data_IF_373279365117
#
_entry.id   IF_373279365117
#
_cell.length_a   1.000
_cell.length_b   1.000
_cell.length_c   1.000
_cell.angle_alpha   90.00
_cell.angle_beta   90.00
_cell.angle_gamma   90.00
#
_symmetry.space_group_name_H-M   'P 1'
#
loop_
_entity.id
_entity.type
_entity.pdbx_description
1 polymer ?
#
# COMPACT_ATOMS: atom_id res chain seq x y z
N UNK A 1 -28.06 -54.48 -35.79
CA UNK A 1 -28.14 -53.20 -34.80
C UNK A 1 -26.92 -53.38 -33.89
N UNK A 2 -26.25 -54.18 -33.36
CA UNK A 2 -24.94 -54.44 -33.09
C UNK A 2 -23.63 -53.21 -33.86
N UNK A 3 -23.67 -53.61 -35.07
CA UNK A 3 -22.22 -52.84 -35.76
C UNK A 3 -22.47 -51.40 -35.63
N UNK A 4 -23.52 -50.79 -35.89
CA UNK A 4 -23.97 -49.23 -35.58
C UNK A 4 -23.72 -48.78 -34.43
N UNK A 5 -24.08 -49.78 -33.10
CA UNK A 5 -23.07 -49.10 -31.85
C UNK A 5 -21.82 -49.04 -31.31
N UNK A 6 -21.14 -50.12 -32.21
CA UNK A 6 -19.74 -50.17 -32.25
C UNK A 6 -19.38 -49.35 -33.24
N UNK A 7 -19.48 -48.16 -34.04
CA UNK A 7 -19.49 -47.51 -35.19
C UNK A 7 -19.13 -45.99 -34.09
N UNK A 8 -20.55 -46.10 -33.50
CA UNK A 8 -20.91 -44.86 -32.27
C UNK A 8 -19.47 -44.88 -31.57
N UNK A 9 -19.42 -46.13 -30.41
CA UNK A 9 -18.54 -45.84 -29.33
C UNK A 9 -16.88 -45.86 -30.03
N UNK A 10 -16.69 -46.23 -31.25
CA UNK A 10 -15.88 -45.94 -31.79
C UNK A 10 -15.34 -44.22 -31.81
N UNK A 11 -16.28 -43.83 -32.85
CA UNK A 11 -16.31 -42.31 -32.92
C UNK A 11 -16.27 -41.58 -31.87
N UNK A 12 -17.18 -41.91 -30.47
CA UNK A 12 -16.78 -41.00 -29.09
C UNK A 12 -15.50 -41.26 -28.85
N UNK A 13 -14.71 -42.47 -28.59
CA UNK A 13 -13.41 -42.40 -28.08
C UNK A 13 -12.59 -41.41 -28.96
N UNK A 14 -12.66 -41.54 -30.40
CA UNK A 14 -11.52 -40.65 -31.19
C UNK A 14 -11.65 -39.29 -31.10
N UNK A 15 -12.84 -38.47 -30.56
CA UNK A 15 -13.30 -37.26 -30.23
C UNK A 15 -12.96 -37.41 -28.91
N UNK A 16 -12.94 -38.07 -28.19
CA UNK A 16 -12.44 -37.78 -26.83
C UNK A 16 -10.86 -38.16 -26.61
N UNK A 17 -10.07 -38.67 -27.26
CA UNK A 17 -8.82 -38.30 -27.79
C UNK A 17 -8.38 -37.76 -28.14
N UNK A 18 -8.75 -37.08 -28.94
CA UNK A 18 -8.62 -35.54 -29.72
C UNK A 18 -8.71 -34.78 -29.29
N UNK A 19 -9.45 -35.15 -27.82
CA UNK A 19 -9.89 -33.18 -26.79
C UNK A 19 -9.04 -33.71 -26.26
N UNK A 20 -8.27 -34.51 -25.37
CA UNK A 20 -7.32 -34.63 -24.69
C UNK A 20 -6.22 -34.73 -25.01
N UNK A 21 -5.98 -35.04 -26.48
CA UNK A 21 -4.42 -34.84 -27.13
C UNK A 21 -4.43 -32.91 -27.42
N UNK A 22 -5.42 -32.67 -27.76
CA UNK A 22 -5.77 -31.22 -27.93
C UNK A 22 -5.64 -29.81 -26.41
N UNK A 23 -6.43 -30.46 -25.52
CA UNK A 23 -6.13 -30.02 -24.27
C UNK A 23 -4.30 -30.60 -23.56
N UNK A 24 -4.09 -31.59 -23.81
CA UNK A 24 -2.71 -31.39 -23.52
C UNK A 24 -1.56 -30.82 -24.60
N UNK A 25 -1.79 -31.14 -25.73
CA UNK A 25 -0.88 -30.21 -26.97
C UNK A 25 -1.08 -28.63 -26.41
N UNK A 26 -2.22 -27.85 -25.94
CA UNK A 26 -2.13 -27.09 -25.35
C UNK A 26 -1.41 -26.18 -24.06
N UNK A 27 -1.43 -27.40 -23.38
CA UNK A 27 -0.85 -27.69 -22.31
C UNK A 27 0.70 -27.31 -22.29
N UNK A 28 1.21 -28.34 -22.84
CA UNK A 28 2.55 -28.74 -23.09
C UNK A 28 3.52 -27.63 -24.03
N UNK A 29 3.13 -26.91 -24.65
CA UNK A 29 3.74 -25.95 -25.09
C UNK A 29 3.60 -23.89 -24.14
N UNK A 30 2.57 -24.24 -23.18
CA UNK A 30 2.41 -23.57 -22.70
C UNK A 30 3.83 -23.34 -21.13
N UNK A 31 3.83 -24.69 -20.96
CA UNK A 31 4.91 -25.36 -19.86
C UNK A 31 6.55 -25.00 -19.55
N UNK A 32 6.21 -25.46 -21.62
CA UNK A 32 7.70 -25.08 -21.80
C UNK A 32 8.91 -23.76 -21.73
N UNK A 33 7.93 -22.96 -21.53
CA UNK A 33 8.36 -21.65 -21.05
C UNK A 33 8.80 -21.35 -19.42
N UNK A 34 8.42 -22.13 -18.82
CA UNK A 34 9.09 -21.77 -17.61
C UNK A 34 9.64 -22.98 -16.93
N UNK A 35 10.39 -23.78 -18.42
CA UNK A 35 11.29 -24.81 -17.82
C UNK A 35 12.97 -24.28 -17.52
N UNK A 36 13.07 -22.81 -18.43
CA UNK A 36 14.20 -22.49 -17.65
C UNK A 36 14.23 -22.00 -16.53
N UNK A 37 13.23 -21.28 -15.98
CA UNK A 37 12.82 -20.77 -14.75
C UNK A 37 12.85 -21.52 -13.35
N UNK A 38 12.44 -22.57 -13.90
CA UNK A 38 12.65 -23.92 -12.58
C UNK A 38 13.70 -24.41 -12.31
N UNK A 39 14.66 -24.53 -13.68
CA UNK A 39 16.08 -25.16 -13.51
C UNK A 39 16.75 -23.65 -12.78
N UNK A 40 17.07 -22.81 -13.15
CA UNK A 40 17.58 -21.78 -13.14
C UNK A 40 17.41 -21.66 -11.46
N UNK A 41 15.61 -21.82 -10.80
CA UNK A 41 15.59 -22.12 -9.54
C UNK A 41 15.85 -22.93 -8.68
N UNK A 42 15.66 -24.18 -9.32
CA UNK A 42 16.81 -25.50 -8.63
C UNK A 42 18.22 -24.84 -8.57
N UNK A 43 19.02 -24.37 -9.24
CA UNK A 43 20.43 -24.54 -9.22
C UNK A 43 20.72 -23.26 -8.17
N UNK A 44 19.75 -22.23 -8.24
CA UNK A 44 19.89 -21.33 -7.23
C UNK A 44 19.63 -22.15 -5.68
N UNK A 45 18.51 -22.36 -5.36
CA UNK A 45 18.38 -23.30 -3.84
C UNK A 45 19.54 -24.25 -3.82
N UNK A 46 20.30 -25.18 -4.76
CA UNK A 46 21.09 -26.03 -4.18
C UNK A 46 22.48 -25.08 -4.24
N UNK A 47 22.89 -24.38 -4.48
CA UNK A 47 24.02 -24.26 -4.70
C UNK A 47 24.26 -22.79 -4.11
N UNK A 48 23.73 -21.93 -3.65
CA UNK A 48 23.67 -20.79 -3.21
C UNK A 48 24.26 -20.71 -1.88
N UNK A 49 25.56 -19.65 -1.20
CA UNK A 49 25.82 -19.85 -0.35
C UNK A 49 25.45 -19.25 1.05
N UNK A 50 23.99 -18.61 0.88
CA UNK A 50 23.05 -18.19 1.64
C UNK A 50 21.82 -19.12 1.61
N UNK A 51 20.98 -18.92 2.55
CA UNK A 51 19.86 -19.38 2.86
C UNK A 51 18.94 -18.29 1.47
N UNK A 52 18.18 -18.77 0.65
CA UNK A 52 17.12 -18.22 0.29
C UNK A 52 15.59 -18.22 0.33
N UNK A 53 15.48 -17.21 0.20
CA UNK A 53 13.74 -16.78 0.19
C UNK A 53 13.06 -16.96 -1.49
N UNK A 54 12.72 -18.23 -1.14
CA UNK A 54 12.03 -18.51 -2.17
C UNK A 54 10.41 -17.56 -2.89
N UNK A 55 10.16 -16.64 -1.78
CA UNK A 55 9.01 -16.03 -1.81
C UNK A 55 9.58 -14.51 -2.43
N UNK A 56 10.72 -14.05 -1.83
CA UNK A 56 11.15 -13.04 -2.70
C UNK A 56 11.94 -13.27 -4.28
N UNK A 57 12.67 -14.75 -4.66
CA UNK A 57 12.86 -15.40 -5.66
C UNK A 57 11.59 -15.22 -6.64
N UNK A 58 10.47 -15.85 -6.20
CA UNK A 58 9.47 -15.56 -7.07
C UNK A 58 8.91 -13.87 -7.54
N UNK A 59 9.05 -13.24 -6.37
CA UNK A 59 8.55 -11.84 -6.88
C UNK A 59 9.56 -11.11 -7.68
N UNK A 60 11.18 -11.53 -7.23
CA UNK A 60 11.79 -10.89 -8.22
C UNK A 60 11.57 -11.39 -9.82
N UNK A 61 11.52 -12.32 -9.86
CA UNK A 61 10.98 -13.50 -11.23
C UNK A 61 10.27 -12.84 -11.85
N UNK A 62 8.95 -12.19 -11.37
CA UNK A 62 7.97 -11.58 -11.97
C UNK A 62 8.15 -10.54 -12.22
N UNK A 63 8.79 -9.55 -10.70
CA UNK A 63 9.09 -8.48 -11.74
C UNK A 63 9.96 -8.08 -12.96
N UNK A 64 11.12 -8.93 -12.65
CA UNK A 64 11.89 -8.91 -13.85
C UNK A 64 11.37 -9.26 -15.37
N UNK A 65 10.38 -9.96 -15.49
CA UNK A 65 9.50 -10.46 -16.83
C UNK A 65 8.68 -9.02 -16.99
N UNK A 66 7.99 -7.91 -15.89
CA UNK A 66 7.52 -6.86 -15.99
C UNK A 66 8.47 -6.02 -16.51
N UNK A 67 9.53 -5.87 -16.15
CA UNK A 67 10.56 -4.62 -16.41
C UNK A 67 10.99 -4.79 -18.02
N UNK A 68 10.62 -5.72 -18.67
CA UNK A 68 10.69 -6.16 -20.40
C UNK A 68 9.97 -5.45 -20.91
N UNK A 69 8.30 -5.44 -20.18
CA UNK A 69 7.52 -4.40 -20.89
C UNK A 69 7.67 -3.01 -21.31
N UNK A 70 8.75 -2.00 -20.70
CA UNK A 70 9.34 -0.94 -20.55
C UNK A 70 8.13 -0.33 -20.67
N UNK A 71 7.10 -0.32 -19.65
CA UNK A 71 6.27 0.62 -19.10
C UNK A 71 5.83 0.24 -17.22
N UNK A 72 6.02 1.72 -17.32
CA UNK A 72 6.18 2.31 -15.84
C UNK A 72 4.59 1.88 -14.67
N UNK A 73 3.84 1.45 -15.48
CA UNK A 73 3.37 1.68 -15.10
C UNK A 73 2.02 0.08 -14.73
N UNK A 74 2.56 -0.79 -15.22
CA UNK A 74 2.73 -1.86 -15.37
C UNK A 74 3.40 -2.39 -13.87
N UNK A 75 2.58 -3.20 -13.00
CA UNK A 75 3.54 -3.47 -11.83
C UNK A 75 2.77 -4.64 -11.22
N UNK A 76 3.39 -5.51 -10.41
CA UNK A 76 2.83 -6.45 -9.80
C UNK A 76 2.84 -6.32 -8.40
N UNK A 77 1.80 -6.61 -7.43
CA UNK A 77 1.19 -6.03 -5.89
C UNK A 77 1.67 -7.73 -5.24
N UNK A 78 2.59 -7.70 -4.20
CA UNK A 78 2.39 -8.97 -3.13
C UNK A 78 1.20 -8.61 -2.65
N UNK A 79 1.02 -9.08 -1.54
CA UNK A 79 -0.47 -8.98 -0.82
C UNK A 79 -0.24 -7.64 0.18
N UNK A 80 1.21 -7.69 0.44
CA UNK A 80 1.16 -6.51 1.45
C UNK A 80 1.11 -5.13 0.65
N UNK A 81 1.20 -5.31 -0.40
CA UNK A 81 1.76 -3.89 -1.41
C UNK A 81 0.16 -3.64 -1.53
N UNK A 82 -0.38 -4.57 -2.63
CA UNK A 82 -2.16 -4.87 -2.16
C UNK A 82 -2.97 -3.96 -1.45
N UNK A 83 -2.62 -4.77 -0.23
CA UNK A 83 -3.24 -4.03 1.08
C UNK A 83 -2.52 -2.66 1.45
N UNK A 84 -1.88 -1.91 1.65
CA UNK A 84 -1.11 -1.06 1.06
C UNK A 84 -2.00 0.12 0.46
N UNK A 85 -1.85 0.01 -1.18
CA UNK A 85 -2.20 0.57 -1.91
C UNK A 85 -3.83 0.69 -1.81
N UNK A 86 -4.34 -0.38 -1.17
CA UNK A 86 -6.12 -0.40 -0.78
C UNK A 86 -6.43 0.85 0.36
N UNK A 87 -5.32 0.60 1.03
CA UNK A 87 -5.60 1.81 2.01
C UNK A 87 -5.46 3.10 1.79
N UNK A 88 -4.11 3.43 0.73
CA UNK A 88 -3.92 4.50 0.35
C UNK A 88 -5.45 5.18 -0.51
N UNK A 89 -5.91 4.02 -1.67
CA UNK A 89 -7.30 4.32 -2.41
C UNK A 89 -8.05 4.89 -1.70
N UNK A 90 -8.71 4.03 -0.58
CA UNK A 90 -9.62 4.60 0.36
C UNK A 90 -9.37 5.77 1.13
N UNK A 91 -8.14 6.21 1.13
CA UNK A 91 -8.00 7.46 2.04
C UNK A 91 -7.67 7.10 3.73
N UNK A 92 -8.17 5.64 4.21
CA UNK A 92 -8.18 5.22 5.33
C UNK A 92 -6.70 4.66 5.91
N UNK A 93 -6.28 5.73 6.65
CA UNK A 93 -4.77 5.42 7.17
C UNK A 93 -5.13 5.08 9.14
N UNK A 94 -4.46 3.67 9.86
CA UNK A 94 -4.40 3.91 11.27
C UNK A 94 -3.13 4.71 11.76
N UNK A 95 -3.24 5.58 12.23
CA UNK A 95 -1.69 6.57 12.84
C UNK A 95 -2.38 7.39 13.93
N UNK A 96 -1.56 8.57 13.36
CA UNK A 96 -1.86 9.69 14.16
C UNK A 96 -2.41 10.80 13.29
N UNK A 97 -2.09 10.83 12.25
CA UNK A 97 -2.29 11.82 11.15
C UNK A 97 -1.47 12.86 11.21
N UNK A 98 -0.42 12.67 10.70
CA UNK A 98 0.25 14.03 10.40
C UNK A 98 1.45 13.29 9.17
N UNK A 99 1.75 14.44 8.57
CA UNK A 99 2.82 14.24 7.39
C UNK A 99 4.27 14.88 8.10
N UNK A 100 5.28 13.92 7.51
CA UNK A 100 6.25 13.98 8.02
C UNK A 100 7.31 13.82 7.14
N UNK A 101 8.29 14.55 7.10
CA UNK A 101 9.55 14.62 5.95
C UNK A 101 10.74 14.13 6.93
N UNK A 102 11.63 13.72 5.79
CA UNK A 102 13.56 13.75 6.56
C UNK A 102 13.90 15.45 6.81
N UNK A 103 14.40 16.12 7.92
CA UNK A 103 15.17 17.05 7.85
C UNK A 103 16.09 16.77 8.54
N UNK A 104 17.36 17.59 8.06
CA UNK A 104 19.03 17.59 9.07
C UNK A 104 18.77 16.12 9.54
N UNK A 105 18.71 14.73 9.03
CA UNK A 105 18.55 13.76 9.49
C UNK A 105 18.02 13.22 11.22
N UNK A 106 17.01 14.23 11.13
CA UNK A 106 15.66 14.01 11.94
C UNK A 106 14.47 13.89 11.22
N UNK A 107 13.00 13.16 12.00
CA UNK A 107 11.94 12.63 11.32
C UNK A 107 11.19 14.63 11.52
N UNK A 108 11.06 15.40 10.90
CA UNK A 108 10.57 16.15 11.00
C UNK A 108 8.80 16.24 10.99
N UNK A 109 8.08 16.99 11.39
CA UNK A 109 6.58 17.10 10.72
C UNK A 109 6.24 18.31 10.14
N UNK A 110 6.07 17.79 8.65
CA UNK A 110 5.58 18.82 7.93
C UNK A 110 4.21 19.65 7.91
N UNK A 111 3.61 19.01 8.43
CA UNK A 111 2.05 19.19 9.08
C UNK A 111 1.23 18.45 9.35
N UNK A 112 0.75 18.15 11.23
CA UNK A 112 -0.54 17.51 11.49
C UNK A 112 -1.81 17.71 10.76
N UNK A 113 -2.04 16.99 10.59
CA UNK A 113 -4.02 16.78 9.51
C UNK A 113 -4.81 17.46 10.77
N UNK A 114 -5.76 18.27 10.32
CA UNK A 114 -6.64 18.96 10.81
C UNK A 114 -7.54 17.32 11.74
N UNK A 115 -8.04 17.98 12.69
CA UNK A 115 -9.03 17.38 13.09
C UNK A 115 -8.20 15.41 13.58
N UNK A 116 -6.90 15.33 13.43
CA UNK A 116 -6.25 14.25 13.81
C UNK A 116 -5.90 14.28 15.58
N UNK A 117 -5.24 12.98 15.85
CA UNK A 117 -5.21 12.85 17.07
C UNK A 117 -3.83 13.55 17.43
N UNK A 118 -2.90 13.55 16.35
CA UNK A 118 -2.17 14.36 16.23
C UNK A 118 -1.72 15.78 16.51
N UNK A 119 -3.57 16.36 15.89
CA UNK A 119 -3.50 18.08 15.90
C UNK A 119 -3.97 18.02 17.20
N UNK A 120 -5.06 17.29 17.73
CA UNK A 120 -5.58 17.26 19.32
C UNK A 120 -4.87 17.20 20.65
N UNK A 121 -3.04 16.39 20.19
CA UNK A 121 -2.16 15.89 21.14
C UNK A 121 -1.16 17.39 21.15
N UNK A 122 -1.26 18.65 20.29
CA UNK A 122 -0.55 19.33 20.36
C UNK A 122 0.73 19.45 19.48
N UNK A 123 0.88 18.71 18.64
CA UNK A 123 1.70 18.56 17.72
C UNK A 123 1.45 19.85 16.56
N UNK A 124 2.65 20.35 16.16
CA UNK A 124 2.57 21.47 15.57
C UNK A 124 3.67 21.41 14.19
N UNK A 125 3.47 22.13 13.34
CA UNK A 125 4.34 21.87 11.74
C UNK A 125 5.54 23.16 12.35
N UNK A 126 6.73 21.98 11.87
CA UNK A 126 7.84 21.85 12.26
C UNK A 126 9.07 20.99 13.71
N UNK A 127 7.68 20.51 13.93
CA UNK A 127 8.34 19.35 15.37
C UNK A 127 9.12 18.68 14.60
N UNK A 128 10.14 18.28 15.33
CA UNK A 128 11.36 16.84 15.27
C UNK A 128 10.78 15.66 16.22
N UNK A 129 10.26 14.97 15.91
CA UNK A 129 10.39 13.52 16.32
C UNK A 129 11.65 12.82 16.29
N UNK A 130 12.43 13.02 18.10
CA UNK A 130 13.54 12.16 18.39
C UNK A 130 13.20 11.03 18.52
N UNK A 131 12.35 10.18 19.06
CA UNK A 131 12.11 8.99 19.68
C UNK A 131 11.01 8.47 19.61
N UNK A 132 10.45 7.16 19.44
CA UNK A 132 8.77 6.24 19.60
C UNK A 132 9.06 5.18 20.57
N UNK A 133 8.65 5.29 21.11
CA UNK A 133 8.58 4.60 22.50
C UNK A 133 9.44 4.15 23.44
N UNK A 134 10.04 5.73 23.28
CA UNK A 134 11.31 5.55 23.54
C UNK A 134 12.46 5.12 23.15
N UNK A 135 12.28 4.33 21.95
CA UNK A 135 13.45 4.15 20.61
C UNK A 135 13.90 5.58 19.57
N UNK A 136 15.13 5.77 19.91
CA UNK A 136 15.77 7.11 18.93
C UNK A 136 15.41 6.91 17.48
N UNK A 137 14.80 7.58 16.73
CA UNK A 137 15.04 8.23 15.50
C UNK A 137 15.91 8.33 14.67
N UNK A 138 17.24 8.76 15.28
CA UNK A 138 18.25 9.07 14.74
C UNK A 138 18.88 8.43 13.67
N UNK A 139 19.00 8.80 12.51
CA UNK A 139 19.28 8.16 11.03
C UNK A 139 18.72 6.97 10.76
N UNK A 140 17.33 7.06 11.21
CA UNK A 140 15.98 5.88 10.86
C UNK A 140 15.77 6.50 9.24
N UNK A 141 15.08 6.08 8.55
CA UNK A 141 14.37 6.35 7.32
C UNK A 141 13.12 6.75 7.51
N UNK A 142 12.61 7.66 6.68
CA UNK A 142 11.28 8.23 6.76
C UNK A 142 10.13 6.82 6.85
N UNK A 143 10.44 5.58 5.94
CA UNK A 143 9.94 4.68 5.79
C UNK A 143 9.55 3.66 7.05
N UNK A 144 10.70 3.58 8.08
CA UNK A 144 10.96 2.72 9.01
C UNK A 144 10.38 3.74 10.47
N UNK A 145 10.75 5.08 10.26
CA UNK A 145 9.72 5.52 11.35
C UNK A 145 8.46 6.13 11.16
N UNK A 146 7.47 5.87 9.38
CA UNK A 146 6.04 5.47 9.56
C UNK A 146 6.27 4.82 10.17
N UNK A 147 6.27 2.99 9.58
CA UNK A 147 6.28 2.37 10.37
C UNK A 147 5.90 1.37 12.23
N UNK A 148 6.95 2.72 12.73
CA UNK A 148 6.95 2.38 13.95
C UNK A 148 5.93 3.62 14.48
N UNK A 149 5.76 4.58 14.01
CA UNK A 149 4.32 5.46 14.17
C UNK A 149 3.09 4.51 14.32
N UNK A 150 2.77 4.34 13.05
CA UNK A 150 1.77 3.80 12.46
C UNK A 150 1.26 2.63 13.34
N UNK A 151 -0.19 1.73 13.61
CA UNK A 151 -0.30 1.01 14.46
C UNK A 151 -1.67 0.61 14.19
N UNK A 152 -2.38 -0.51 14.89
CA UNK A 152 -3.55 -0.80 14.98
C UNK A 152 -4.43 0.16 16.04
N UNK A 153 -5.42 0.26 15.48
CA UNK A 153 -6.22 1.19 15.77
C UNK A 153 -6.94 1.67 17.32
N UNK A 154 -6.50 2.50 18.10
CA UNK A 154 -7.02 2.59 19.33
C UNK A 154 -5.61 1.97 20.46
N UNK A 155 -4.65 1.47 20.24
CA UNK A 155 -3.72 1.61 20.34
C UNK A 155 -2.44 2.58 20.46
N UNK A 156 -1.68 3.08 21.95
CA UNK A 156 -0.71 4.29 21.94
C UNK A 156 0.17 4.07 21.48
N UNK A 157 0.89 5.16 21.31
CA UNK A 157 2.54 5.49 20.78
C UNK A 157 2.93 6.80 21.50
N UNK A 158 3.75 6.97 22.37
CA UNK A 158 4.77 7.68 22.49
C UNK A 158 5.53 8.29 21.77
N UNK A 159 5.84 9.49 21.76
CA UNK A 159 6.44 10.85 20.40
C UNK A 159 7.01 11.36 21.61
N UNK A 160 8.66 11.06 21.95
CA UNK A 160 9.61 12.47 22.40
C UNK A 160 9.61 13.75 21.12
N UNK A 161 9.09 14.36 21.31
CA UNK A 161 8.82 15.71 20.23
C UNK A 161 9.89 16.51 20.74
N UNK A 162 10.40 17.66 19.78
CA UNK A 162 11.15 18.78 19.80
C UNK A 162 10.44 19.83 19.06
N UNK A 163 9.84 20.60 19.74
CA UNK A 163 9.07 21.76 19.23
C UNK A 163 10.21 22.99 18.68
N UNK A 164 9.43 23.80 17.61
CA UNK A 164 10.36 24.66 17.21
C UNK A 164 10.91 25.88 17.84
N UNK A 165 10.12 25.93 18.74
CA UNK A 165 10.91 26.46 20.09
C UNK A 165 11.65 26.30 21.11
N UNK A 166 12.79 25.07 20.64
CA UNK A 166 13.18 24.36 21.27
C UNK A 166 12.95 23.29 22.33
N UNK A 167 11.80 23.65 23.16
CA UNK A 167 10.87 22.42 24.15
C UNK A 167 10.99 21.44 23.50
N UNK A 168 11.47 20.18 24.67
CA UNK A 168 11.33 19.04 24.38
C UNK A 168 10.16 18.43 25.07
N UNK A 169 9.25 17.30 24.93
CA UNK A 169 8.13 16.80 25.55
C UNK A 169 8.02 15.13 25.18
N UNK A 170 7.71 14.36 26.00
CA UNK A 170 6.70 13.26 25.98
C UNK A 170 4.95 13.04 25.72
N UNK A 171 4.36 12.99 24.13
CA UNK A 171 3.41 13.39 23.90
C UNK A 171 3.04 11.75 23.64
N UNK A 172 1.81 11.09 24.05
CA UNK A 172 0.95 9.95 23.87
C UNK A 172 -0.08 10.14 23.47
N UNK A 173 0.20 9.88 22.40
CA UNK A 173 -0.86 9.78 21.42
C UNK A 173 -1.83 8.48 21.06
N UNK A 174 -3.24 8.26 21.13
CA UNK A 174 -3.68 7.04 20.61
C UNK A 174 -4.40 7.33 19.34
N UNK A 175 -3.70 5.66 18.20
CA UNK A 175 -3.72 5.79 16.88
C UNK A 175 -5.29 5.93 16.53
N UNK A 176 -5.85 6.20 15.92
CA UNK A 176 -7.10 6.31 15.04
C UNK A 176 -6.92 6.07 13.58
N UNK A 177 -8.14 5.36 13.37
CA UNK A 177 -8.67 5.84 12.00
C UNK A 177 -8.97 7.34 11.56
N UNK A 178 -7.94 7.79 10.44
CA UNK A 178 -7.93 9.52 10.13
C UNK A 178 -8.34 9.08 8.49
N UNK A 179 -9.66 9.84 8.60
CA UNK A 179 -10.33 9.72 7.60
C UNK A 179 -9.96 10.86 6.87
N UNK A 180 -9.52 11.24 5.82
CA UNK A 180 -9.45 12.61 4.94
C UNK A 180 -10.53 12.98 4.34
N UNK A 181 -10.90 14.00 4.69
CA UNK A 181 -12.08 14.94 3.96
C UNK A 181 -11.41 15.34 3.03
N UNK A 182 -12.01 14.68 1.18
CA UNK A 182 -11.99 15.22 0.14
C UNK A 182 -12.35 16.47 -0.25
N UNK A 183 -13.28 16.66 0.51
CA UNK A 183 -13.91 18.32 -0.13
C UNK A 183 -13.94 19.14 0.95
N UNK A 184 -13.26 19.96 1.14
CA UNK A 184 -13.41 20.88 2.02
C UNK A 184 -14.55 22.31 1.46
N UNK A 185 -15.06 23.48 2.59
CA UNK A 185 -15.46 24.26 2.01
C UNK A 185 -14.19 25.60 2.46
N UNK A 186 -14.70 27.22 2.03
CA UNK A 186 -14.09 27.91 2.91
C UNK A 186 -13.92 28.40 4.11
N UNK A 187 -14.63 27.92 5.10
CA UNK A 187 -14.75 28.16 6.34
C UNK A 187 -15.01 27.28 7.41
N UNK A 188 -14.89 26.70 8.07
CA UNK A 188 -16.07 25.98 9.42
C UNK A 188 -16.73 27.01 10.00
N UNK A 189 -17.58 26.51 10.54
CA UNK A 189 -18.43 27.05 11.47
C UNK A 189 -18.77 26.94 12.99
N UNK A 190 -19.59 27.40 13.86
CA UNK A 190 -18.84 26.62 14.88
C UNK A 190 -19.30 25.37 15.48
N UNK A 191 -20.38 24.48 14.78
CA UNK A 191 -20.38 23.16 14.76
C UNK A 191 -19.65 22.40 13.92
N UNK A 192 -18.40 23.17 13.42
CA UNK A 192 -17.59 22.19 12.61
C UNK A 192 -18.22 22.17 10.98
N UNK A 193 -19.13 23.07 10.94
CA UNK A 193 -19.27 22.03 9.25
C UNK A 193 -19.10 23.54 8.29
N UNK A 194 -18.75 22.75 7.18
CA UNK A 194 -17.76 23.65 6.21
C UNK A 194 -19.03 24.34 5.55
N UNK A 195 -18.93 26.01 5.82
CA UNK A 195 -19.57 27.28 4.50
C UNK A 195 -19.03 27.05 3.40
N UNK A 196 -19.33 26.94 2.27
CA UNK A 196 -19.33 26.77 1.13
C UNK A 196 -19.22 28.41 0.15
N UNK A 197 -20.40 29.07 0.93
CA UNK A 197 -20.28 30.44 0.17
C UNK A 197 -19.25 31.52 0.40
N UNK A 198 -18.44 31.79 -0.61
CA UNK A 198 -17.14 33.02 -0.72
C UNK A 198 -18.26 34.77 -1.11
N UNK A 199 -18.92 34.08 -1.84
CA UNK A 199 -19.74 35.14 -1.91
C UNK A 199 -21.47 35.32 -2.03
N UNK A 200 -22.38 35.26 -0.92
CA UNK A 200 -23.78 34.86 -0.91
C UNK A 200 -24.36 36.19 -2.00
N UNK A 201 -24.07 36.94 -1.65
CA UNK A 201 -24.86 38.32 -3.23
C UNK A 201 -24.67 38.30 -4.16
N UNK A 202 -23.37 37.99 -4.24
CA UNK A 202 -22.81 36.85 -5.75
C UNK A 202 -23.67 35.76 -6.33
N UNK A 203 -23.81 34.75 -5.09
CA UNK A 203 -24.14 33.32 -5.26
C UNK A 203 -22.81 32.48 -6.02
N UNK A 204 -21.59 33.03 -5.13
CA UNK A 204 -20.20 32.32 -5.85
C UNK A 204 -20.12 31.21 -4.58
N UNK A 205 -19.91 30.17 -4.95
CA UNK A 205 -19.46 29.02 -3.94
C UNK A 205 -18.02 28.31 -3.99
N UNK A 206 -16.98 28.31 -2.89
CA UNK A 206 -15.90 27.54 -3.13
C UNK A 206 -16.37 26.34 -2.89
N UNK A 207 -15.51 25.37 -3.18
CA UNK A 207 -15.25 23.72 -2.91
C UNK A 207 -14.04 23.46 -3.62
N UNK A 208 -13.37 23.14 -2.54
CA UNK A 208 -11.35 22.58 -2.30
C UNK A 208 -11.50 20.91 -2.46
N UNK A 209 -11.64 20.47 -3.22
CA UNK A 209 -11.25 18.65 -3.51
C UNK A 209 -9.67 18.65 -3.11
N UNK A 210 -9.59 17.50 -2.34
CA UNK A 210 -7.83 17.60 -1.80
C UNK A 210 -7.55 16.42 -2.74
N UNK A 211 -8.34 15.27 -3.08
CA UNK A 211 -8.16 14.17 -3.63
C UNK A 211 -9.69 13.74 -3.88
N UNK A 212 -9.12 12.81 -4.56
CA UNK A 212 -10.44 11.89 -5.55
C UNK A 212 -10.20 10.55 -4.59
N UNK A 213 -11.26 10.22 -3.69
CA UNK A 213 -11.10 9.14 -2.93
C UNK A 213 -12.11 8.45 -2.78
N UNK A 214 -13.01 6.98 -2.49
CA UNK A 214 -14.11 6.33 -2.07
C UNK A 214 -14.98 6.86 -1.13
N UNK A 215 -16.01 7.49 -1.42
CA UNK A 215 -17.16 7.87 -0.30
C UNK A 215 -17.00 7.02 0.87
#
# INVERSE_FOLDING_TARGET
MIQRTIKRLRLEFVVLAALIGGMLGLSYDAYNFFDPVVDVRAEVLRHYVKDVDETELLHGAINGMLEQLDDPYTVYFTAEQLASFEKHTRGTFSGIGAEIDQRDGHIGIVSPLEDSPAFEAGIVAGDLILAVDGNSLKGVSTEEAVKRITGPEGTSVTLTVRHPDGTEEDITIVRRRIEIETVKGLARDEQQHWDYMLDPEARIGYIRMTQFSQP
#
